data_IF_168732236879
#
_entry.id   IF_168732236879
#
_cell.length_a   1.000
_cell.length_b   1.000
_cell.length_c   1.000
_cell.angle_alpha   90.00
_cell.angle_beta   90.00
_cell.angle_gamma   90.00
#
_symmetry.space_group_name_H-M   'P 1'
#
loop_
_entity.id
_entity.type
_entity.pdbx_description
1 polymer ?
#
# COMPACT_ATOMS: atom_id res chain seq x y z
N UNK A 1 -14.35 -6.37 0.89
CA UNK A 1 -12.93 -7.08 0.62
C UNK A 1 -12.41 -5.61 0.26
N UNK A 2 -11.43 -5.25 1.33
CA UNK A 2 -10.43 -4.25 1.04
C UNK A 2 -9.71 -3.71 0.35
N UNK A 3 -10.15 -3.52 -1.02
CA UNK A 3 -9.00 -1.94 -2.24
C UNK A 3 -7.85 -3.15 -2.48
N UNK A 4 -7.89 -4.50 -2.16
CA UNK A 4 -6.65 -5.63 -2.56
C UNK A 4 -5.85 -5.56 -3.82
N UNK A 5 -4.73 -5.05 -4.30
CA UNK A 5 -4.40 -5.40 -5.59
C UNK A 5 -3.26 -6.48 -6.06
N UNK A 6 -3.74 -7.68 -6.45
CA UNK A 6 -2.76 -8.52 -6.66
C UNK A 6 -2.00 -8.73 -8.13
N UNK A 7 -1.13 -9.33 -7.77
CA UNK A 7 -0.47 -9.36 -9.32
C UNK A 7 -0.41 -11.10 -9.73
N UNK A 8 -0.48 -11.00 -11.11
CA UNK A 8 -0.88 -12.34 -11.55
C UNK A 8 0.23 -13.63 -11.40
N UNK A 9 1.65 -13.02 -11.17
CA UNK A 9 2.53 -14.23 -10.66
C UNK A 9 1.95 -14.30 -8.82
N UNK A 10 1.79 -13.28 -8.13
CA UNK A 10 1.46 -13.65 -6.95
C UNK A 10 0.21 -14.74 -6.91
N UNK A 11 -0.59 -14.61 -7.88
CA UNK A 11 -2.30 -15.22 -7.99
C UNK A 11 -1.70 -16.65 -8.70
N UNK A 12 -0.79 -16.92 -9.61
CA UNK A 12 -0.34 -17.98 -9.99
C UNK A 12 -0.05 -18.92 -8.73
N UNK A 13 1.09 -18.23 -7.95
CA UNK A 13 1.69 -19.30 -7.50
C UNK A 13 0.91 -19.81 -6.30
N UNK A 14 0.44 -18.86 -5.18
CA UNK A 14 -1.41 -18.96 -4.72
C UNK A 14 -2.52 -19.60 -4.78
N UNK A 15 -2.62 -19.82 -5.87
CA UNK A 15 -3.67 -20.87 -6.90
C UNK A 15 -3.63 -22.04 -7.68
N UNK A 16 -1.82 -22.54 -7.19
CA UNK A 16 -1.32 -23.57 -8.07
C UNK A 16 -1.53 -23.43 -9.82
N UNK A 17 -1.74 -22.56 -10.25
CA UNK A 17 -2.15 -22.53 -11.55
C UNK A 17 -0.51 -21.62 -12.02
N UNK A 18 -0.83 -22.36 -13.90
CA UNK A 18 0.29 -21.42 -14.36
C UNK A 18 0.16 -20.73 -14.73
N UNK A 19 0.95 -19.68 -15.40
CA UNK A 19 1.14 -18.19 -15.45
C UNK A 19 0.45 -17.96 -16.34
N UNK A 20 -0.05 -19.08 -17.70
CA UNK A 20 -0.55 -18.62 -18.68
C UNK A 20 -2.42 -18.75 -18.30
N UNK A 21 -2.23 -20.08 -17.45
CA UNK A 21 -4.27 -20.35 -16.96
C UNK A 21 -4.21 -19.08 -16.31
N UNK A 22 -3.93 -18.55 -15.25
CA UNK A 22 -3.65 -17.70 -14.50
C UNK A 22 -3.88 -16.19 -15.67
N UNK A 23 -3.43 -15.83 -16.14
CA UNK A 23 -3.62 -15.20 -17.55
C UNK A 23 -4.73 -14.85 -18.06
N UNK A 24 -4.86 -15.89 -18.23
CA UNK A 24 -6.66 -16.43 -19.01
C UNK A 24 -8.01 -16.44 -18.21
N UNK A 25 -8.11 -16.85 -17.14
CA UNK A 25 -8.80 -16.66 -16.00
C UNK A 25 -9.09 -15.58 -15.83
N UNK A 26 -8.02 -14.19 -15.38
CA UNK A 26 -7.94 -12.56 -15.43
C UNK A 26 -8.61 -11.87 -16.53
N UNK A 27 -7.94 -12.33 -17.34
CA UNK A 27 -9.07 -11.95 -18.88
C UNK A 27 -10.06 -12.28 -19.32
N UNK A 28 -10.60 -13.19 -18.62
CA UNK A 28 -12.08 -13.84 -18.73
C UNK A 28 -13.05 -12.62 -17.38
N UNK A 29 -12.48 -12.08 -16.56
CA UNK A 29 -12.69 -11.89 -15.40
C UNK A 29 -13.12 -10.36 -15.84
N UNK A 30 -11.63 -9.91 -16.32
CA UNK A 30 -11.62 -8.18 -17.14
C UNK A 30 -13.04 -8.25 -18.11
N UNK A 31 -12.89 -9.06 -19.17
CA UNK A 31 -14.04 -8.55 -19.87
C UNK A 31 -15.16 -8.74 -19.75
N UNK A 32 -15.77 -9.25 -18.80
CA UNK A 32 -16.83 -9.30 -17.92
C UNK A 32 -17.08 -8.21 -16.78
N UNK A 33 -15.80 -7.32 -16.37
CA UNK A 33 -15.77 -5.88 -15.65
C UNK A 33 -15.79 -6.55 -14.26
N UNK A 34 -15.37 -7.71 -13.91
CA UNK A 34 -15.50 -8.10 -12.59
C UNK A 34 -14.44 -7.58 -11.69
N UNK A 35 -13.48 -7.38 -12.47
CA UNK A 35 -12.11 -6.98 -12.08
C UNK A 35 -11.38 -5.71 -12.95
N UNK A 36 -10.47 -5.12 -12.28
CA UNK A 36 -9.41 -4.11 -13.44
C UNK A 36 -8.45 -4.50 -13.55
N UNK A 37 -7.11 -4.16 -13.92
CA UNK A 37 -6.34 -3.71 -13.67
C UNK A 37 -5.30 -2.26 -13.82
N UNK A 38 -3.91 -1.98 -13.00
CA UNK A 38 -3.82 -1.11 -13.21
C UNK A 38 -1.19 -1.26 -13.29
N UNK A 39 -0.91 -0.74 -14.29
CA UNK A 39 0.25 -0.49 -13.82
C UNK A 39 0.96 -0.10 -12.69
N UNK A 40 1.54 -0.35 -12.14
CA UNK A 40 2.42 0.19 -10.87
C UNK A 40 3.82 -0.46 -11.09
N UNK A 41 4.88 0.43 -11.86
CA UNK A 41 6.47 0.16 -12.12
C UNK A 41 5.70 -0.92 -13.51
N UNK A 42 6.65 -2.21 -13.40
CA UNK A 42 6.54 -3.27 -14.55
C UNK A 42 6.02 -4.08 -14.27
N UNK A 43 4.76 -4.49 -13.05
CA UNK A 43 4.05 -5.11 -12.43
C UNK A 43 2.91 -4.29 -13.08
N UNK A 44 1.96 -5.45 -13.82
CA UNK A 44 0.20 -5.71 -13.46
C UNK A 44 -0.17 -5.92 -12.17
N UNK A 45 -1.35 -5.04 -11.89
CA UNK A 45 -1.89 -5.48 -10.52
C UNK A 45 -3.35 -5.29 -10.85
N UNK A 46 -4.09 -6.55 -10.28
CA UNK A 46 -5.55 -6.79 -10.30
C UNK A 46 -6.39 -6.55 -9.38
N UNK A 47 -7.67 -6.06 -9.29
CA UNK A 47 -8.34 -5.37 -8.37
C UNK A 47 -9.46 -5.81 -8.23
N UNK A 48 -10.55 -5.97 -7.51
CA UNK A 48 -11.85 -5.42 -7.60
C UNK A 48 -12.42 -4.20 -8.62
N UNK A 49 -13.55 -4.55 -9.51
CA UNK A 49 -13.71 -3.13 -10.16
C UNK A 49 -14.30 -2.04 -9.56
N UNK A 50 -15.47 -2.74 -8.47
CA UNK A 50 -15.83 -1.64 -7.40
C UNK A 50 -16.02 -2.20 -6.42
N UNK A 51 -16.70 -1.47 -5.18
CA UNK A 51 -17.14 -1.76 -3.83
C UNK A 51 -18.58 -2.90 -4.30
N UNK A 52 -19.46 -2.49 -4.92
CA UNK A 52 -20.62 -3.19 -5.41
C UNK A 52 -20.00 -4.74 -5.73
N UNK A 53 -19.36 -4.93 -6.91
CA UNK A 53 -19.15 -6.00 -7.29
C UNK A 53 -18.31 -6.42 -6.13
N UNK A 54 -17.49 -6.40 -5.39
CA UNK A 54 -16.80 -6.59 -3.61
C UNK A 54 -18.13 -7.14 -3.23
N UNK A 55 -19.42 -6.27 -2.66
CA UNK A 55 -20.44 -6.83 -1.94
C UNK A 55 -21.31 -8.02 -2.78
N UNK A 56 -21.23 -7.89 -4.03
CA UNK A 56 -21.90 -9.08 -4.90
C UNK A 56 -21.32 -10.57 -4.46
N UNK A 57 -19.69 -10.62 -4.63
CA UNK A 57 -18.76 -11.61 -4.36
C UNK A 57 -18.81 -12.02 -2.91
N UNK A 58 -19.04 -10.95 -2.08
CA UNK A 58 -18.93 -11.42 -0.74
C UNK A 58 -20.42 -12.10 0.19
N UNK A 59 -20.96 -11.60 -0.92
CA UNK A 59 -22.84 -12.28 -0.25
C UNK A 59 -22.63 -13.71 -1.18
N UNK A 60 -22.14 -13.80 -1.99
CA UNK A 60 -22.04 -15.26 -2.88
C UNK A 60 -21.43 -16.33 -1.45
N UNK A 61 -20.57 -15.87 -0.24
CA UNK A 61 -19.37 -16.89 0.50
C UNK A 61 -20.59 -17.30 1.59
N UNK A 62 -21.56 -16.43 1.62
CA UNK A 62 -22.61 -16.90 2.67
C UNK A 62 -23.05 -17.49 2.26
N UNK A 63 -23.56 -17.99 1.19
CA UNK A 63 -23.87 -19.60 0.56
C UNK A 63 -23.02 -21.00 0.53
N UNK A 64 -22.00 -19.81 -0.17
CA UNK A 64 -21.09 -21.14 -0.76
C UNK A 64 -19.32 -20.69 0.01
N UNK A 65 -19.33 -20.60 1.14
CA UNK A 65 -18.17 -20.34 1.68
C UNK A 65 -16.59 -21.12 1.24
N UNK A 66 -15.79 -20.06 0.76
CA UNK A 66 -14.55 -20.06 0.01
C UNK A 66 -14.29 -21.05 0.85
N UNK A 67 -13.09 -21.81 0.42
CA UNK A 67 -12.39 -22.98 0.74
C UNK A 67 -11.47 -22.34 1.59
N UNK A 68 -10.80 -22.99 2.94
CA UNK A 68 -9.90 -22.17 3.71
C UNK A 68 -8.37 -21.89 3.26
N UNK A 69 -8.17 -22.98 2.06
CA UNK A 69 -6.63 -22.53 1.37
C UNK A 69 -6.73 -21.28 0.62
N UNK A 70 -8.36 -20.36 0.08
CA UNK A 70 -7.74 -18.99 -0.17
C UNK A 70 -7.91 -17.81 0.64
N UNK A 71 -7.58 -18.32 2.12
CA UNK A 71 -7.05 -16.94 3.05
C UNK A 71 -6.32 -16.69 2.58
N UNK A 72 -5.95 -14.80 3.06
CA UNK A 72 -4.53 -15.11 2.76
C UNK A 72 -3.97 -15.08 4.22
N UNK A 73 -2.95 -15.74 3.96
CA UNK A 73 -2.18 -16.33 5.37
C UNK A 73 -0.61 -15.66 4.60
N UNK A 74 -0.17 -14.54 4.65
CA UNK A 74 1.18 -14.75 4.55
C UNK A 74 2.35 -15.31 5.77
N UNK A 75 2.33 -16.06 5.93
CA UNK A 75 2.89 -16.74 6.77
C UNK A 75 4.79 -17.23 6.39
N UNK A 76 4.98 -16.56 5.25
CA UNK A 76 6.40 -16.50 4.85
C UNK A 76 7.33 -15.72 5.38
N UNK A 77 6.74 -14.06 5.84
CA UNK A 77 7.86 -13.07 5.66
C UNK A 77 8.30 -12.67 6.81
N UNK A 78 9.13 -12.60 7.51
CA UNK A 78 9.77 -11.73 8.71
C UNK A 78 8.95 -10.63 9.41
N UNK A 79 8.51 -10.93 10.59
CA UNK A 79 7.73 -9.58 10.90
C UNK A 79 8.21 -8.67 10.54
N UNK A 80 9.16 -8.34 11.08
CA UNK A 80 9.78 -6.66 10.95
C UNK A 80 9.97 -6.62 9.61
N UNK A 81 9.96 -6.97 8.32
CA UNK A 81 10.08 -6.66 7.10
C UNK A 81 8.62 -6.64 6.85
N UNK A 82 7.90 -7.10 7.25
CA UNK A 82 6.33 -6.89 6.97
C UNK A 82 5.93 -5.25 7.55
N UNK A 83 6.68 -4.81 9.00
CA UNK A 83 6.54 -3.91 9.20
C UNK A 83 6.87 -2.61 9.03
N UNK A 84 8.04 -2.90 8.56
CA UNK A 84 8.55 -1.18 7.87
C UNK A 84 9.99 -1.89 6.77
N UNK A 85 10.19 -1.06 5.58
CA UNK A 85 11.00 -1.49 4.81
C UNK A 85 10.93 -0.19 3.76
N UNK A 86 12.17 -0.45 2.52
CA UNK A 86 12.15 0.75 1.84
C UNK A 86 11.22 -0.46 0.66
N UNK A 87 10.31 0.72 -0.39
CA UNK A 87 10.06 -0.14 -1.56
C UNK A 87 11.06 1.11 -2.26
N UNK A 88 12.27 0.76 -3.54
CA UNK A 88 12.97 1.63 -3.80
C UNK A 88 13.24 2.94 -2.87
N UNK A 89 12.84 3.73 -3.01
CA UNK A 89 13.25 5.18 -2.32
C UNK A 89 12.17 5.66 -1.22
N UNK A 90 10.82 4.97 -0.80
CA UNK A 90 10.24 5.33 -0.43
C UNK A 90 9.72 4.53 0.83
N UNK A 91 9.16 4.49 2.19
CA UNK A 91 8.50 4.10 3.19
C UNK A 91 7.49 2.75 2.09
N UNK A 92 7.73 1.52 3.15
CA UNK A 92 6.76 0.40 2.78
C UNK A 92 6.87 -0.41 3.79
N UNK A 93 5.57 -1.90 3.80
CA UNK A 93 5.14 -2.41 5.06
C UNK A 93 3.98 -1.84 5.35
N UNK A 94 3.27 -2.49 6.49
CA UNK A 94 2.01 -2.06 7.59
C UNK A 94 2.07 -0.68 7.63
N UNK A 95 3.43 -0.45 8.21
CA UNK A 95 3.06 1.14 8.86
C UNK A 95 2.81 1.70 7.73
N UNK A 96 3.45 1.86 6.27
CA UNK A 96 3.23 2.48 5.29
C UNK A 96 1.97 2.68 4.59
N UNK A 97 1.32 1.78 5.07
CA UNK A 97 -0.05 1.41 4.10
C UNK A 97 -0.90 1.96 5.35
N UNK A 98 -0.92 2.22 6.89
CA UNK A 98 -1.66 2.54 7.77
C UNK A 98 -1.37 3.93 8.20
N UNK A 99 -0.33 4.46 7.70
CA UNK A 99 -0.07 5.96 7.20
C UNK A 99 -0.67 6.64 5.99
N UNK A 100 -0.72 5.81 5.25
CA UNK A 100 -1.40 6.15 3.91
C UNK A 100 -2.66 6.18 4.20
N UNK A 101 -3.21 5.12 4.72
CA UNK A 101 -4.78 5.64 5.18
C UNK A 101 -5.53 6.16 5.65
N UNK A 102 -4.66 6.69 7.30
CA UNK A 102 -4.79 8.00 7.89
C UNK A 102 -4.99 9.19 7.66
N UNK A 103 -3.72 9.33 6.31
CA UNK A 103 -3.89 10.70 5.78
C UNK A 103 -4.44 11.21 5.17
N UNK A 104 -5.06 9.89 4.03
CA UNK A 104 -6.53 9.78 3.25
C UNK A 104 -7.91 9.76 4.54
N UNK A 105 -7.76 9.16 5.57
CA UNK A 105 -8.88 9.66 5.95
C UNK A 105 -9.39 11.39 6.82
N UNK A 106 -7.91 11.56 6.78
CA UNK A 106 -7.84 12.88 7.30
C UNK A 106 -7.93 14.25 6.40
N UNK A 107 -8.39 13.42 5.41
CA UNK A 107 -8.20 14.28 4.30
C UNK A 107 -6.54 15.09 3.80
N UNK A 108 -5.58 15.07 4.81
CA UNK A 108 -4.17 15.39 4.40
C UNK A 108 -3.78 15.00 2.91
N UNK A 109 -4.25 14.34 2.08
CA UNK A 109 -4.19 13.64 1.02
C UNK A 109 -5.21 13.67 0.42
N UNK A 110 -5.47 13.59 -0.99
CA UNK A 110 -6.67 12.93 -1.63
C UNK A 110 -5.93 12.42 -2.76
N UNK A 111 -7.21 11.32 -3.62
CA UNK A 111 -6.46 10.42 -4.16
C UNK A 111 -7.18 11.18 -5.45
N UNK A 112 -5.96 11.31 -6.75
CA UNK A 112 -6.46 11.89 -7.82
C UNK A 112 -5.51 11.12 -8.96
N UNK A 113 -6.31 10.38 -10.02
CA UNK A 113 -6.19 9.09 -10.42
C UNK A 113 -4.89 8.07 -9.97
N UNK A 114 -3.96 7.97 -10.43
CA UNK A 114 -2.98 6.62 -9.96
C UNK A 114 -1.97 7.90 -9.12
N UNK A 115 -2.48 9.27 -8.15
CA UNK A 115 -1.22 9.83 -7.77
C UNK A 115 -1.99 10.04 -6.61
N UNK A 116 -1.44 10.71 -5.30
CA UNK A 116 -1.69 11.59 -4.15
C UNK A 116 -1.51 12.64 -3.88
N UNK A 117 -2.09 13.93 -3.61
CA UNK A 117 -1.96 15.07 -3.61
C UNK A 117 -1.62 15.66 -2.48
N UNK A 118 -1.21 16.31 -1.64
CA UNK A 118 -1.41 16.72 -0.71
C UNK A 118 -2.38 18.15 -0.60
N UNK A 119 -3.35 18.18 0.34
CA UNK A 119 -4.17 18.73 0.54
C UNK A 119 -3.59 20.17 1.20
N UNK A 120 -3.95 21.74 1.28
CA UNK A 120 -3.51 22.57 1.91
C UNK A 120 -3.57 22.13 3.86
N UNK A 121 -4.60 21.43 4.14
CA UNK A 121 -4.81 21.19 5.53
C UNK A 121 -3.47 20.08 5.78
N UNK A 122 -3.30 19.23 4.55
CA UNK A 122 -2.15 17.95 4.91
C UNK A 122 -0.48 18.95 4.45
N UNK A 123 -1.03 19.77 4.17
CA UNK A 123 0.69 20.76 3.63
C UNK A 123 0.95 21.11 5.69
N UNK A 124 0.04 21.60 6.37
CA UNK A 124 -0.29 22.09 7.73
C UNK A 124 0.15 21.26 8.69
N UNK A 125 -0.01 20.30 8.69
CA UNK A 125 0.05 19.16 9.42
C UNK A 125 1.28 18.47 8.74
N UNK A 126 2.17 18.40 8.13
CA UNK A 126 3.24 17.49 7.33
C UNK A 126 4.43 18.74 8.08
N UNK A 127 4.26 19.93 8.10
CA UNK A 127 4.84 21.20 8.57
C UNK A 127 5.10 20.95 9.81
N UNK A 128 3.51 20.74 10.84
CA UNK A 128 3.87 20.92 11.91
C UNK A 128 4.51 19.33 12.66
N UNK A 129 4.35 17.79 12.00
CA UNK A 129 5.62 17.26 12.08
C UNK A 129 6.92 17.23 11.84
N UNK A 130 7.45 18.40 11.21
CA UNK A 130 8.73 18.40 10.83
C UNK A 130 8.58 17.74 9.50
N UNK A 131 7.77 16.96 8.91
CA UNK A 131 8.04 16.42 7.52
C UNK A 131 8.09 17.16 6.41
N UNK A 132 8.15 16.92 4.97
CA UNK A 132 8.44 17.77 4.31
C UNK A 132 8.84 18.95 4.28
N UNK A 133 9.54 19.73 5.07
CA UNK A 133 10.10 21.10 5.23
C UNK A 133 10.49 21.59 4.48
N UNK A 134 11.51 20.94 3.09
CA UNK A 134 12.12 21.64 1.84
C UNK A 134 11.01 20.90 0.88
N UNK A 135 10.19 20.66 0.95
CA UNK A 135 9.04 20.16 0.02
C UNK A 135 8.90 21.22 -1.76
N UNK A 136 9.14 20.79 -2.86
CA UNK A 136 8.63 21.78 -3.70
C UNK A 136 7.41 21.40 -3.87
N UNK A 137 6.57 22.12 -4.98
CA UNK A 137 5.39 21.97 -5.34
C UNK A 137 5.04 19.94 -5.76
N UNK A 138 5.78 19.97 -6.60
CA UNK A 138 6.67 18.55 -7.29
C UNK A 138 6.44 17.55 -6.17
N UNK A 139 6.96 18.20 -5.29
CA UNK A 139 7.39 17.30 -3.93
C UNK A 139 6.12 16.75 -3.25
N UNK A 140 4.64 17.65 -3.24
CA UNK A 140 3.88 17.57 -2.59
C UNK A 140 2.88 16.67 -3.64
N UNK A 141 3.21 15.70 -4.54
CA UNK A 141 2.80 14.51 -5.52
C UNK A 141 3.72 13.18 -4.78
N UNK A 142 2.77 12.03 -4.50
CA UNK A 142 2.89 10.79 -4.13
C UNK A 142 2.50 10.54 -5.54
N UNK A 143 2.85 8.77 -5.63
CA UNK A 143 2.47 8.20 -6.41
C UNK A 143 1.85 7.13 -5.72
N UNK A 144 0.78 6.14 -6.15
CA UNK A 144 -0.14 5.24 -5.74
C UNK A 144 0.91 3.85 -6.03
N UNK A 145 1.54 3.48 -4.96
CA UNK A 145 2.59 2.43 -5.14
C UNK A 145 1.46 1.15 -4.11
N UNK A 146 2.15 -0.07 -4.65
CA UNK A 146 0.99 -1.36 -3.97
C UNK A 146 2.07 -1.96 -3.19
N UNK A 147 1.97 -1.68 -2.22
CA UNK A 147 2.80 -3.30 -1.06
C UNK A 147 2.82 -4.27 -1.47
N UNK A 148 3.46 -4.89 -1.55
CA UNK A 148 3.28 -6.45 -2.11
C UNK A 148 2.80 -7.37 -0.65
N UNK A 149 3.19 -7.01 0.47
CA UNK A 149 3.02 -8.13 1.07
C UNK A 149 1.54 -7.39 2.16
N UNK A 150 1.44 -6.19 2.18
CA UNK A 150 -0.05 -5.42 2.41
C UNK A 150 -1.50 -5.79 1.39
N UNK A 151 -0.71 -6.00 0.07
CA UNK A 151 -1.50 -5.79 -1.45
C UNK A 151 -2.47 -4.91 -1.10
N UNK A 152 -1.94 -3.50 -0.73
CA UNK A 152 -2.38 -2.06 -0.66
C UNK A 152 -1.71 -1.08 -1.00
N UNK A 153 -2.25 -0.09 -1.30
CA UNK A 153 -1.86 1.34 -1.77
C UNK A 153 -0.72 1.77 -0.32
N UNK A 154 -0.05 2.40 -0.70
CA UNK A 154 1.19 3.30 -0.32
C UNK A 154 1.88 4.45 -0.83
N UNK A 155 2.40 5.61 -0.27
CA UNK A 155 2.46 6.73 -0.67
C UNK A 155 3.92 6.38 -1.28
N UNK A 156 4.32 6.43 -2.54
CA UNK A 156 5.62 6.44 -3.24
C UNK A 156 6.00 7.54 -3.99
N UNK A 157 6.78 7.70 -4.63
CA UNK A 157 7.32 8.57 -5.80
C UNK A 157 8.25 9.63 -4.91
N UNK A 158 7.72 10.70 -5.34
CA UNK A 158 8.61 12.20 -4.53
C UNK A 158 8.18 12.16 -3.37
N UNK A 159 6.92 12.39 -3.10
CA UNK A 159 6.45 12.49 -1.50
C UNK A 159 6.88 11.42 -0.66
N UNK A 160 6.35 10.35 -1.32
CA UNK A 160 6.92 8.89 -0.38
C UNK A 160 8.67 8.62 0.19
N UNK A 161 9.20 9.46 -0.67
CA UNK A 161 11.22 9.74 -0.88
C UNK A 161 11.23 10.74 0.28
N UNK A 162 10.74 11.71 0.19
CA UNK A 162 10.79 13.17 1.42
C UNK A 162 10.27 12.45 2.89
N UNK A 163 9.00 12.11 2.67
CA UNK A 163 8.60 11.51 3.99
C UNK A 163 9.54 10.50 4.45
N UNK A 164 10.03 9.62 4.04
CA UNK A 164 10.90 8.85 4.07
C UNK A 164 12.55 9.51 4.90
N UNK A 165 12.70 10.02 3.98
CA UNK A 165 13.83 10.78 4.17
C UNK A 165 13.56 12.11 6.09
N UNK A 166 12.57 12.59 5.93
CA UNK A 166 12.40 13.07 7.22
C UNK A 166 12.37 12.77 8.62
N UNK A 167 11.59 11.46 7.86
CA UNK A 167 11.76 10.22 8.86
C UNK A 167 12.90 9.42 9.34
N UNK A 168 14.17 9.06 8.56
CA UNK A 168 15.36 9.22 8.78
C UNK A 168 15.91 10.62 9.62
N UNK A 169 15.97 11.22 9.02
CA UNK A 169 16.58 12.65 9.61
C UNK A 169 15.80 12.65 10.92
N UNK A 170 14.90 12.65 11.06
CA UNK A 170 14.33 12.51 12.94
C UNK A 170 14.58 11.37 13.52
N UNK A 171 15.15 10.46 13.19
CA UNK A 171 15.63 8.73 13.45
C UNK A 171 14.41 7.90 14.31
N UNK A 172 13.02 8.40 13.04
CA UNK A 172 12.41 7.37 13.33
C UNK A 172 12.48 6.08 12.99
N UNK A 173 13.11 6.10 10.95
CA UNK A 173 13.91 4.38 11.37
C UNK A 173 15.48 4.67 11.44
N UNK A 174 15.84 2.93 11.74
CA UNK A 174 17.11 3.25 11.16
C UNK A 174 17.04 2.22 10.03
N UNK A 175 18.07 2.37 9.50
CA UNK A 175 18.63 1.28 7.98
C UNK A 175 19.55 0.35 8.81
N UNK A 176 19.69 -1.10 8.27
CA UNK A 176 20.52 -1.07 8.44
C UNK A 176 21.40 -1.43 7.34
N UNK A 177 22.53 -1.70 7.09
CA UNK A 177 23.49 -1.51 5.86
C UNK A 177 23.21 -3.10 5.04
N UNK A 178 22.71 -2.92 3.79
CA UNK A 178 22.47 -3.42 2.80
C UNK A 178 21.09 -4.10 2.70
N UNK A 179 20.28 -3.97 3.77
CA UNK A 179 18.85 -4.67 3.42
C UNK A 179 17.54 -3.38 2.98
N UNK A 180 16.60 -4.11 2.59
CA UNK A 180 15.45 -3.08 2.48
C UNK A 180 14.91 -2.49 3.37
N UNK A 181 15.23 -3.70 5.18
CA UNK A 181 14.24 -3.55 6.17
C UNK A 181 14.28 -2.44 6.70
N UNK A 182 13.62 -1.65 7.80
CA UNK A 182 13.94 -0.40 8.55
C UNK A 182 13.70 -0.99 9.84
N UNK A 183 14.66 -0.54 10.98
CA UNK A 183 14.67 -0.90 11.89
C UNK A 183 13.76 0.15 12.88
N UNK A 184 12.20 0.07 13.54
CA UNK A 184 11.28 1.16 14.02
C UNK A 184 11.79 1.68 15.53
N UNK A 185 13.06 3.36 15.31
CA UNK A 185 13.02 3.38 16.93
C UNK A 185 11.79 3.41 17.94
N UNK A 186 12.52 3.06 19.47
CA UNK A 186 11.27 3.18 19.93
C UNK A 186 10.57 5.36 20.02
N UNK A 187 11.75 6.13 19.37
CA UNK A 187 10.95 7.60 19.63
C UNK A 187 10.28 7.41 17.94
N UNK A 188 10.35 7.11 17.01
CA UNK A 188 9.64 6.48 15.64
C UNK A 188 8.18 6.05 16.05
N UNK A 189 8.41 4.92 17.26
CA UNK A 189 6.77 3.96 17.08
C UNK A 189 5.66 5.02 17.90
N UNK A 190 6.80 5.77 18.81
CA UNK A 190 5.79 7.00 19.32
C UNK A 190 5.18 8.33 18.38
N UNK A 191 6.33 8.61 17.88
CA UNK A 191 5.69 9.56 16.16
C UNK A 191 4.60 9.06 15.27
N UNK A 192 4.98 7.55 14.80
CA UNK A 192 4.41 6.89 14.25
C UNK A 192 2.66 6.80 14.57
N UNK A 193 2.58 6.33 15.87
CA UNK A 193 1.61 6.58 16.67
C UNK A 193 0.49 7.49 16.40
N UNK A 194 1.25 9.04 16.90
CA UNK A 194 0.34 9.95 16.94
C UNK A 194 -0.01 10.45 15.20
N UNK A 195 0.99 9.93 14.40
CA UNK A 195 0.24 9.92 13.04
C UNK A 195 -0.84 8.91 12.45
N UNK A 196 -1.25 8.13 13.12
CA UNK A 196 -2.33 7.20 13.15
C UNK A 196 -3.95 7.83 14.14
N UNK A 197 -4.23 9.02 13.11
CA UNK A 197 -5.00 9.90 14.09
C UNK A 197 -6.84 8.76 14.53
N UNK A 198 -6.88 7.64 14.08
CA UNK A 198 -7.93 6.84 14.39
C UNK A 198 -7.73 5.63 15.10
N UNK A 199 -8.24 5.10 16.00
CA UNK A 199 -8.37 4.12 16.38
C UNK A 199 -9.72 4.13 17.09
#
# INVERSE_FOLDING_TARGET
MNGRALSASWLANRLNLSPQATRFHLKKLEDVDLIHHRACGKHHYYEIKNQDTAMFIESTFNIIPPKECLFLSNTNTKEKFKEARTCYKHLAGSWSVALTQSFINNEFIVIQDNFFLVTEHGKNFFKGHKLLINASNTASIGKRCIDFTEHRDHIGGPLGALLLQSMLQQEWFKQNDNNRELTITPKGRKNLNVLLIDK
#
